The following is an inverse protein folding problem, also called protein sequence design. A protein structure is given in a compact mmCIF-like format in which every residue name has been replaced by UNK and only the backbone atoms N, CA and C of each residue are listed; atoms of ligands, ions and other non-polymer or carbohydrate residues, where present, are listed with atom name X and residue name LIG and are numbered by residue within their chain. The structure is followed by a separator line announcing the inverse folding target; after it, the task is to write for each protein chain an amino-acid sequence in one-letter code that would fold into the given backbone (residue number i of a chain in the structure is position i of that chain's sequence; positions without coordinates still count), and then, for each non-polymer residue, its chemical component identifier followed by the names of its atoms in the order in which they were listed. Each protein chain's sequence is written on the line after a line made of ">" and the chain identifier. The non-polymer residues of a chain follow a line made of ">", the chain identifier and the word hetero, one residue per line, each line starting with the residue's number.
data_IF_082795594874
#
_entry.id   IF_082795594874
#
_cell.length_a   1.000
_cell.length_b   1.000
_cell.length_c   1.000
_cell.angle_alpha   90.00
_cell.angle_beta   90.00
_cell.angle_gamma   90.00
#
_symmetry.space_group_name_H-M   'P 1'
#
loop_
_entity.id
_entity.type
_entity.pdbx_description
1 polymer ?
#
# COMPACT_ATOMS: atom_id res chain seq x y z
N UNK A 1 -7.84 -28.98 -27.05
CA UNK A 1 -8.49 -29.30 -25.45
C UNK A 1 -7.07 -29.18 -24.41
N UNK A 2 -6.19 -29.93 -24.48
CA UNK A 2 -5.31 -30.36 -23.98
C UNK A 2 -4.02 -28.25 -23.56
N UNK A 3 -4.16 -27.65 -25.00
CA UNK A 3 -3.72 -26.69 -24.51
C UNK A 3 -4.70 -25.19 -23.74
N UNK A 4 -5.56 -25.67 -23.61
CA UNK A 4 -6.81 -24.62 -23.30
C UNK A 4 -6.69 -24.85 -21.69
N UNK A 5 -6.78 -26.55 -21.34
CA UNK A 5 -6.29 -26.37 -19.92
C UNK A 5 -5.09 -26.01 -19.11
N UNK A 6 -3.93 -26.16 -19.91
CA UNK A 6 -2.70 -26.07 -19.73
C UNK A 6 -2.93 -24.63 -19.31
N UNK A 7 -3.42 -22.83 -20.27
CA UNK A 7 -3.14 -21.97 -20.30
C UNK A 7 -4.26 -21.68 -18.96
N UNK A 8 -5.10 -22.11 -18.67
CA UNK A 8 -6.39 -21.89 -17.46
C UNK A 8 -5.39 -22.64 -16.63
N UNK A 9 -5.08 -22.92 -16.22
CA UNK A 9 -4.33 -24.04 -15.16
C UNK A 9 -2.73 -22.67 -14.56
N UNK A 10 -2.12 -22.07 -16.32
CA UNK A 10 -1.27 -21.09 -15.73
C UNK A 10 -1.80 -19.95 -14.93
N UNK A 11 -3.00 -19.57 -15.81
CA UNK A 11 -3.77 -18.05 -15.34
C UNK A 11 -4.22 -17.77 -14.08
N UNK A 12 -4.75 -19.34 -13.28
CA UNK A 12 -5.47 -19.50 -11.86
C UNK A 12 -3.88 -19.21 -11.41
N UNK A 13 -2.86 -20.63 -11.38
CA UNK A 13 -1.98 -20.40 -10.57
C UNK A 13 -1.19 -18.81 -10.62
N UNK A 14 -0.99 -17.62 -11.59
CA UNK A 14 -0.71 -16.95 -11.72
C UNK A 14 -1.64 -15.65 -10.68
N UNK A 15 -2.94 -15.90 -11.01
CA UNK A 15 -4.06 -14.96 -10.07
C UNK A 15 -3.66 -15.48 -8.62
N UNK A 16 -2.93 -16.67 -8.21
CA UNK A 16 -2.91 -17.38 -6.75
C UNK A 16 -1.78 -16.34 -6.10
N UNK A 17 -0.39 -16.50 -6.96
CA UNK A 17 0.27 -15.96 -6.93
C UNK A 17 0.48 -13.81 -6.64
N UNK A 18 -0.81 -13.55 -7.53
CA UNK A 18 -1.13 -11.78 -7.07
C UNK A 18 -1.98 -12.13 -5.55
N UNK A 19 -2.85 -13.05 -5.19
CA UNK A 19 -3.86 -12.80 -4.45
C UNK A 19 -2.39 -12.66 -3.39
N UNK A 20 -1.01 -13.28 -3.17
CA UNK A 20 -0.16 -13.00 -2.39
C UNK A 20 0.42 -11.66 -2.28
N UNK A 21 1.28 -11.25 -3.16
CA UNK A 21 1.36 -10.19 -3.40
C UNK A 21 0.33 -8.80 -2.90
N UNK A 22 -1.05 -9.36 -3.23
CA UNK A 22 -1.48 -7.99 -2.79
C UNK A 22 -2.05 -8.37 -1.19
N UNK A 23 -1.90 -9.27 -0.63
CA UNK A 23 -2.07 -9.44 1.10
C UNK A 23 -0.60 -8.79 1.10
N UNK A 24 0.40 -8.94 0.98
CA UNK A 24 1.51 -8.09 1.35
C UNK A 24 1.49 -6.65 1.39
N UNK A 25 1.24 -6.32 0.32
CA UNK A 25 0.80 -5.02 -0.15
C UNK A 25 0.23 -4.32 0.83
N UNK A 26 -1.46 -4.92 1.10
CA UNK A 26 -2.61 -4.16 2.01
C UNK A 26 -1.58 -4.28 3.65
N UNK A 27 -0.74 -5.02 4.25
CA UNK A 27 -0.08 -5.36 5.01
C UNK A 27 0.74 -4.07 5.13
N UNK A 28 1.62 -3.94 4.29
CA UNK A 28 2.72 -2.69 3.78
C UNK A 28 1.84 -1.38 3.87
N UNK A 29 0.46 -1.25 3.25
CA UNK A 29 -0.34 -0.09 3.59
C UNK A 29 -0.97 -0.23 4.80
N UNK A 30 -1.01 -1.08 5.64
CA UNK A 30 -1.38 -0.88 7.09
C UNK A 30 -0.40 -0.60 7.53
N UNK A 31 0.34 -0.78 7.48
CA UNK A 31 1.62 -0.74 8.51
C UNK A 31 2.41 0.87 8.18
N UNK A 32 2.31 1.67 6.92
CA UNK A 32 2.68 2.87 6.34
C UNK A 32 1.38 3.60 7.43
N UNK A 33 0.23 3.57 6.79
CA UNK A 33 -0.70 4.26 8.15
C UNK A 33 -0.85 4.16 9.13
N UNK A 34 -0.41 3.06 9.98
CA UNK A 34 -0.06 3.24 11.32
C UNK A 34 0.60 3.92 11.78
N UNK A 35 2.17 4.22 10.75
CA UNK A 35 3.31 5.10 11.25
C UNK A 35 2.88 6.57 10.83
N UNK A 36 1.88 6.63 10.25
CA UNK A 36 1.92 8.24 9.45
C UNK A 36 0.92 9.00 10.78
N UNK A 37 -0.13 7.78 11.23
CA UNK A 37 -0.50 8.42 12.39
C UNK A 37 0.04 8.72 13.83
N UNK A 38 0.74 7.56 14.23
CA UNK A 38 1.57 8.04 14.99
C UNK A 38 2.58 8.95 14.51
N UNK A 39 2.81 9.58 13.63
CA UNK A 39 4.09 10.58 13.76
C UNK A 39 3.64 11.89 13.89
N UNK A 40 1.61 12.19 13.15
CA UNK A 40 0.98 13.28 12.71
C UNK A 40 0.63 13.27 14.54
N UNK A 41 -0.05 12.26 15.36
CA UNK A 41 -0.08 12.68 16.80
C UNK A 41 1.17 13.46 17.36
N UNK A 42 2.10 12.52 17.28
CA UNK A 42 3.85 13.43 18.02
C UNK A 42 4.00 15.03 17.03
N UNK A 43 3.32 15.75 16.12
CA UNK A 43 3.61 16.58 15.59
C UNK A 43 2.86 17.36 16.51
N UNK A 44 1.39 17.03 16.66
CA UNK A 44 0.36 17.87 17.04
C UNK A 44 0.93 17.84 18.26
N UNK A 45 1.25 17.14 19.42
CA UNK A 45 1.85 16.83 20.32
C UNK A 45 3.00 17.83 20.81
N UNK A 46 3.86 18.12 19.92
CA UNK A 46 5.35 19.08 19.60
C UNK A 46 4.67 20.54 19.25
N UNK A 47 3.55 20.93 18.34
CA UNK A 47 2.87 22.31 18.09
C UNK A 47 2.44 22.31 19.51
N UNK A 48 1.63 21.72 20.16
CA UNK A 48 0.80 21.93 21.32
C UNK A 48 2.01 22.15 22.71
N UNK A 49 2.76 22.31 22.93
CA UNK A 49 3.95 22.18 23.80
C UNK A 49 4.91 23.81 23.44
N UNK A 50 4.63 24.16 22.24
CA UNK A 50 5.16 26.00 22.18
C UNK A 50 4.15 26.84 22.80
N UNK A 51 3.23 26.25 23.46
CA UNK A 51 2.37 27.45 23.99
C UNK A 51 2.40 27.78 25.37
N UNK A 52 3.83 27.14 26.13
CA UNK A 52 4.28 27.29 27.43
C UNK A 52 5.91 27.75 27.28
N UNK A 53 6.56 28.10 28.45
CA UNK A 53 7.42 28.94 28.73
C UNK A 53 8.73 28.21 28.30
N UNK A 54 8.91 27.16 27.94
CA UNK A 54 10.01 26.45 26.46
C UNK A 54 9.41 25.99 25.14
N UNK A 55 10.12 26.86 23.92
CA UNK A 55 9.56 26.22 22.57
C UNK A 55 10.01 24.44 22.53
N UNK A 56 9.11 24.13 21.78
CA UNK A 56 9.49 22.96 21.22
C UNK A 56 10.60 22.96 20.32
N UNK A 57 11.71 22.19 20.90
CA UNK A 57 12.94 22.00 19.69
C UNK A 57 12.78 21.87 18.24
N UNK A 58 12.70 22.97 17.67
CA UNK A 58 12.67 23.19 16.12
C UNK A 58 12.85 22.95 14.80
N UNK A 59 13.93 21.51 15.55
CA UNK A 59 14.60 20.48 15.88
C UNK A 59 14.10 19.02 15.40
N UNK A 60 13.48 18.88 16.28
CA UNK A 60 12.09 17.69 16.72
C UNK A 60 10.92 18.03 15.45
N UNK A 61 10.58 19.04 15.64
CA UNK A 61 9.25 19.12 14.76
C UNK A 61 9.76 18.91 13.20
N UNK A 62 10.50 19.34 12.72
CA UNK A 62 11.02 19.78 10.91
C UNK A 62 11.51 17.89 11.33
N UNK A 63 12.46 17.40 12.37
CA UNK A 63 12.28 15.97 11.37
C UNK A 63 10.78 15.11 11.45
N UNK A 64 10.13 15.08 12.55
CA UNK A 64 8.90 14.56 12.73
C UNK A 64 7.92 14.98 11.32
N UNK A 65 8.12 16.13 10.36
CA UNK A 65 7.28 16.67 9.65
C UNK A 65 7.81 15.60 8.37
N UNK A 66 9.57 16.03 8.15
CA UNK A 66 9.96 15.36 7.37
C UNK A 66 9.94 13.66 7.66
N UNK A 67 9.90 13.08 8.33
CA UNK A 67 9.40 11.57 8.18
C UNK A 67 8.06 11.43 8.02
N UNK A 68 7.12 12.67 8.56
CA UNK A 68 5.20 12.31 8.10
C UNK A 68 5.41 12.45 6.21
N UNK A 69 6.08 13.18 5.91
CA UNK A 69 6.56 13.53 4.12
C UNK A 69 6.83 12.42 3.50
N UNK A 70 8.26 11.34 3.77
CA UNK A 70 8.73 10.03 3.74
C UNK A 70 7.42 9.14 3.45
N UNK A 71 6.54 9.26 4.69
CA UNK A 71 5.50 7.75 5.07
C UNK A 71 4.55 8.07 4.00
N UNK A 72 3.96 9.98 3.75
CA UNK A 72 3.22 9.70 2.57
C UNK A 72 3.70 9.33 1.07
N UNK A 73 4.46 9.33 0.71
CA UNK A 73 5.53 9.21 -0.16
C UNK A 73 5.46 7.53 -0.23
N UNK A 74 5.97 7.31 0.61
CA UNK A 74 5.80 5.77 1.08
C UNK A 74 3.97 5.28 0.75
N UNK A 75 3.11 5.56 1.12
CA UNK A 75 1.72 5.35 1.22
C UNK A 75 1.75 5.59 -0.09
N UNK A 76 1.67 6.34 -1.13
CA UNK A 76 1.24 6.58 -2.28
C UNK A 76 1.69 5.91 -3.30
N UNK A 77 3.37 5.11 -3.14
CA UNK A 77 4.12 4.34 -3.72
C UNK A 77 3.46 2.78 -3.56
N UNK A 78 2.89 2.69 -2.17
CA UNK A 78 2.24 1.14 -2.02
C UNK A 78 0.91 1.30 -3.04
N UNK A 79 -0.32 2.39 -2.81
CA UNK A 79 -1.19 2.80 -3.37
C UNK A 79 -0.78 2.05 -4.95
N UNK A 80 0.15 3.12 -5.52
CA UNK A 80 0.50 2.55 -6.87
C UNK A 80 0.47 1.21 -7.04
N UNK A 81 1.50 0.51 -6.29
CA UNK A 81 1.67 -1.09 -6.35
C UNK A 81 0.35 -1.64 -6.37
N UNK A 82 -0.30 -1.22 -5.54
CA UNK A 82 -2.04 -2.09 -4.92
C UNK A 82 -3.27 -1.95 -6.59
N UNK A 83 -2.96 -0.83 -7.27
CA UNK A 83 -3.22 -0.77 -8.38
C UNK A 83 -3.21 -1.30 -9.59
N UNK A 84 -1.59 -1.85 -9.50
CA UNK A 84 -1.21 -2.56 -10.72
C UNK A 84 -1.64 -3.55 -10.80
N UNK A 85 -1.39 -4.34 -9.73
CA UNK A 85 -2.23 -5.85 -8.97
C UNK A 85 -3.53 -5.81 -9.25
N UNK A 86 -4.24 -5.00 -9.14
CA UNK A 86 -5.60 -4.86 -9.39
C UNK A 86 -5.84 -5.14 -10.96
N UNK A 87 -5.09 -4.24 -11.64
CA UNK A 87 -5.31 -4.69 -13.15
C UNK A 87 -5.07 -5.45 -13.44
N UNK A 88 -3.88 -6.23 -13.14
CA UNK A 88 -3.44 -7.59 -13.47
C UNK A 88 -4.42 -8.50 -13.08
N UNK A 89 -4.78 -8.23 -11.96
CA UNK A 89 -5.88 -9.33 -11.24
C UNK A 89 -7.35 -9.16 -12.18
N UNK A 90 -7.70 -7.91 -12.57
CA UNK A 90 -8.69 -7.84 -13.20
C UNK A 90 -8.22 -8.51 -14.85
N UNK A 91 -7.41 -8.10 -15.51
CA UNK A 91 -7.00 -8.67 -16.32
C UNK A 91 -7.13 -10.40 -16.56
N UNK A 92 -6.55 -11.19 -15.69
CA UNK A 92 -6.89 -12.40 -15.82
C UNK A 92 -7.97 -13.22 -15.45
N UNK A 93 -9.28 -12.35 -14.77
CA UNK A 93 -10.16 -12.67 -14.33
C UNK A 93 -11.01 -12.53 -15.54
N UNK A 94 -11.04 -11.45 -16.61
CA UNK A 94 -10.96 -11.37 -17.83
C UNK A 94 -10.83 -12.48 -18.45
N UNK A 95 -9.80 -13.23 -18.75
CA UNK A 95 -9.07 -14.19 -19.41
C UNK A 95 -9.48 -15.39 -18.93
N UNK A 96 -9.93 -15.77 -17.73
CA UNK A 96 -10.06 -16.87 -17.01
C UNK A 96 -12.01 -17.22 -17.34
N UNK A 97 -12.79 -15.53 -17.24
CA UNK A 97 -14.14 -15.74 -17.81
C UNK A 97 -14.43 -16.61 -19.14
N UNK A 98 -13.61 -15.68 -20.69
CA UNK A 98 -13.77 -15.79 -21.44
C UNK A 98 -13.73 -17.12 -22.06
N UNK A 99 -12.51 -17.81 -21.14
CA UNK A 99 -12.36 -19.43 -21.18
C UNK A 99 -13.66 -20.44 -20.99
N UNK A 100 -14.70 -19.68 -20.41
CA UNK A 100 -15.72 -20.79 -19.57
C UNK A 100 -17.05 -20.19 -19.74
N UNK A 101 -17.07 -19.13 -20.95
CA UNK A 101 -18.16 -19.01 -21.95
C UNK A 101 -17.73 -19.73 -23.23
N UNK A 102 -16.79 -20.73 -23.49
CA UNK A 102 -16.63 -21.38 -24.93
C UNK A 102 -17.28 -23.15 -24.22
#
# INVERSE_FOLDING_TARGET
>A
MSGAMAERRRLLGRRLELVGVMCGLNAEALRVLQNLAAIEIDIQRLEAEDDGDAPPAPEQLRAATDEAAALRDAQAACEMRIETVEAEMSEIDRLLAAMTDD
#
